data_IF_900686286375
#
_entry.id   IF_900686286375
#
_cell.length_a   1.000
_cell.length_b   1.000
_cell.length_c   1.000
_cell.angle_alpha   90.00
_cell.angle_beta   90.00
_cell.angle_gamma   90.00
#
_symmetry.space_group_name_H-M   'P 1'
#
loop_
_entity.id
_entity.type
_entity.pdbx_description
1 polymer ?
#
# COMPACT_ATOMS: atom_id res chain seq x y z
N UNK A 1 42.70 -3.83 48.07
CA UNK A 1 41.41 -3.86 48.48
C UNK A 1 40.96 -2.39 48.79
N UNK A 2 41.57 -1.29 48.91
CA UNK A 2 41.15 -0.38 48.85
C UNK A 2 40.38 0.58 47.85
N UNK A 3 40.92 0.19 46.61
CA UNK A 3 40.42 0.89 44.84
C UNK A 3 39.05 0.03 44.51
N UNK A 4 38.96 -1.32 45.30
CA UNK A 4 37.19 -2.12 45.13
C UNK A 4 36.91 -1.56 46.07
N UNK A 5 37.05 -0.87 47.44
CA UNK A 5 35.92 -0.41 47.98
C UNK A 5 35.91 1.15 47.77
N UNK A 6 36.35 1.83 46.51
CA UNK A 6 35.99 3.28 46.59
C UNK A 6 35.00 3.04 45.28
N UNK A 7 35.52 1.87 44.21
CA UNK A 7 34.20 1.94 43.62
C UNK A 7 32.84 1.57 43.76
N UNK A 8 32.66 0.44 45.08
CA UNK A 8 31.27 0.18 45.11
C UNK A 8 30.73 1.30 46.34
N UNK A 9 30.99 2.20 46.47
CA UNK A 9 30.87 3.49 47.10
C UNK A 9 30.47 4.95 46.50
N UNK A 10 30.77 4.58 45.21
CA UNK A 10 29.59 5.35 44.30
C UNK A 10 27.97 5.81 44.37
N UNK A 11 27.82 6.85 44.94
CA UNK A 11 26.00 7.01 45.26
C UNK A 11 25.51 6.80 44.49
N UNK A 12 24.98 5.51 43.76
CA UNK A 12 23.87 5.11 42.65
C UNK A 12 23.02 6.02 43.15
N UNK A 13 22.33 7.36 42.60
CA UNK A 13 20.95 7.94 42.66
C UNK A 13 19.82 6.99 42.58
N UNK A 14 19.24 7.30 44.13
CA UNK A 14 18.23 6.28 44.88
C UNK A 14 17.17 6.48 43.66
N UNK A 15 17.05 7.30 42.93
CA UNK A 15 15.71 7.54 41.56
C UNK A 15 15.90 7.00 40.59
N UNK A 16 17.24 6.43 40.04
CA UNK A 16 17.40 5.54 38.91
C UNK A 16 16.70 4.72 38.65
N UNK A 17 15.83 4.45 37.97
CA UNK A 17 15.57 2.73 37.60
C UNK A 17 16.20 1.83 36.62
N UNK A 18 16.80 1.54 36.74
CA UNK A 18 17.87 0.47 35.68
C UNK A 18 17.12 -0.09 34.53
N UNK A 19 15.95 -0.80 35.69
CA UNK A 19 15.30 -2.29 35.12
C UNK A 19 14.37 -1.52 33.68
N UNK A 20 13.72 0.07 34.64
CA UNK A 20 12.64 1.08 33.33
C UNK A 20 13.84 1.44 32.48
N UNK A 21 14.69 1.73 32.45
CA UNK A 21 15.85 2.38 31.52
C UNK A 21 16.00 1.49 30.22
N UNK A 22 16.73 -0.06 31.11
CA UNK A 22 16.86 -1.26 30.47
C UNK A 22 15.65 -1.81 29.52
N UNK A 23 13.99 -1.41 29.97
CA UNK A 23 12.86 -1.65 28.88
C UNK A 23 12.73 -0.86 28.04
N UNK A 24 13.00 0.48 28.11
CA UNK A 24 12.59 1.29 27.38
C UNK A 24 14.21 1.03 26.05
N UNK A 25 15.30 1.08 26.25
CA UNK A 25 16.17 0.59 25.35
C UNK A 25 15.65 -0.35 24.40
N UNK A 26 15.28 -1.61 25.14
CA UNK A 26 15.16 -2.93 24.48
C UNK A 26 13.65 -2.81 23.60
N UNK A 27 12.53 -1.73 24.01
CA UNK A 27 11.48 -1.46 23.24
C UNK A 27 12.01 -0.83 21.93
N UNK A 28 12.75 -0.02 22.13
CA UNK A 28 13.53 1.29 21.04
C UNK A 28 14.53 0.63 20.17
N UNK A 29 14.99 -0.15 20.48
CA UNK A 29 16.06 -1.37 19.77
C UNK A 29 14.68 -2.14 18.87
N UNK A 30 13.85 -3.13 19.15
CA UNK A 30 12.90 -3.92 18.37
C UNK A 30 12.14 -3.44 18.02
N UNK A 31 11.92 -1.54 18.27
CA UNK A 31 10.61 -0.66 17.10
C UNK A 31 11.89 -0.38 15.95
N UNK A 32 13.53 -0.15 15.93
CA UNK A 32 13.87 -0.09 15.83
C UNK A 32 14.04 -1.13 14.27
N UNK A 33 14.47 -2.25 14.63
CA UNK A 33 14.47 -3.26 13.96
C UNK A 33 13.41 -3.26 13.03
N UNK A 34 12.02 -3.44 13.66
CA UNK A 34 11.00 -3.49 12.67
C UNK A 34 10.50 -2.45 11.59
N UNK A 35 10.76 -1.37 11.93
CA UNK A 35 10.86 -0.27 11.25
C UNK A 35 11.62 -0.03 10.26
N UNK A 36 12.63 -0.70 10.39
CA UNK A 36 13.96 -0.67 8.86
C UNK A 36 13.95 -1.75 8.06
N UNK A 37 12.88 -3.26 8.97
CA UNK A 37 12.77 -3.87 7.96
C UNK A 37 11.84 -3.99 7.12
N UNK A 38 10.61 -2.78 7.77
CA UNK A 38 9.78 -2.16 6.93
C UNK A 38 9.92 -1.62 5.58
N UNK A 39 11.02 -0.50 5.40
CA UNK A 39 11.66 0.04 4.79
C UNK A 39 12.42 -0.61 3.68
N UNK A 40 12.85 -2.11 3.91
CA UNK A 40 13.20 -2.95 2.97
C UNK A 40 12.27 -3.47 1.34
N UNK A 41 12.60 -3.06 0.59
CA UNK A 41 11.37 -3.07 -0.53
C UNK A 41 11.14 -4.76 -0.72
N UNK A 42 10.44 -5.17 -0.70
CA UNK A 42 9.62 -6.01 -0.61
C UNK A 42 8.48 -6.56 -1.30
N UNK A 43 7.36 -7.35 -1.82
CA UNK A 43 6.48 -7.47 -2.07
C UNK A 43 5.64 -7.65 -0.77
N UNK A 44 4.65 -7.56 -0.90
CA UNK A 44 3.62 -7.63 1.14
C UNK A 44 2.24 -8.18 0.74
N UNK A 45 1.85 -7.88 -0.59
CA UNK A 45 0.31 -8.58 -1.41
C UNK A 45 0.55 -8.95 -2.68
N UNK A 46 -0.03 -9.64 -3.31
CA UNK A 46 -0.41 -10.18 -4.48
C UNK A 46 -1.67 -10.50 -4.77
N UNK A 47 -2.83 -9.79 -5.90
CA UNK A 47 -3.16 -10.10 -6.47
C UNK A 47 -3.51 -10.55 -7.90
N UNK A 48 -4.26 -11.15 -8.09
CA UNK A 48 -4.73 -11.54 -9.75
C UNK A 48 -6.06 -11.68 -10.24
N UNK A 49 -6.01 -11.00 -11.79
CA UNK A 49 -7.55 -11.08 -11.97
C UNK A 49 -7.45 -10.89 -13.80
N UNK A 50 -7.61 -12.07 -14.08
CA UNK A 50 -7.62 -12.60 -15.49
C UNK A 50 -6.40 -12.46 -16.57
N UNK A 51 -4.88 -12.53 -15.08
CA UNK A 51 -3.62 -12.62 -15.69
C UNK A 51 -3.08 -11.27 -15.44
N UNK A 52 -3.63 -10.16 -15.18
CA UNK A 52 -3.71 -9.07 -14.48
C UNK A 52 -2.75 -9.23 -13.03
N UNK A 53 -1.38 -8.98 -12.79
CA UNK A 53 -1.17 -9.05 -11.59
C UNK A 53 -0.59 -7.82 -10.93
N UNK A 54 -1.78 -7.14 -9.55
CA UNK A 54 -1.97 -6.18 -8.54
C UNK A 54 -0.77 -6.30 -7.84
N UNK A 55 0.44 -5.83 -7.59
CA UNK A 55 1.58 -6.04 -6.36
C UNK A 55 1.92 -5.02 -6.00
N UNK A 56 1.03 -5.24 -4.27
CA UNK A 56 1.84 -4.00 -3.20
C UNK A 56 3.09 -4.22 -2.70
N UNK A 57 3.94 -3.49 -3.25
CA UNK A 57 5.50 -3.60 -2.44
C UNK A 57 5.72 -1.83 -1.27
N UNK A 58 6.46 -2.65 -0.54
CA UNK A 58 7.10 -1.22 0.69
C UNK A 58 7.86 -0.93 -0.21
N UNK A 59 8.06 0.50 -0.08
CA UNK A 59 8.83 1.47 -0.77
C UNK A 59 9.54 2.60 0.72
N UNK A 60 10.52 2.96 0.85
CA UNK A 60 11.31 4.38 1.25
C UNK A 60 10.56 5.51 0.40
N UNK A 61 9.96 6.07 1.52
CA UNK A 61 10.07 7.73 1.12
C UNK A 61 11.49 8.34 0.45
N UNK A 62 11.38 9.21 -0.81
CA UNK A 62 12.24 9.53 -1.38
C UNK A 62 12.57 10.86 -1.11
N UNK A 63 11.89 11.52 -0.37
CA UNK A 63 11.76 12.73 -0.05
C UNK A 63 11.03 13.76 1.24
N UNK A 64 11.16 14.49 1.54
CA UNK A 64 10.04 14.83 2.37
C UNK A 64 8.86 15.72 1.52
N UNK A 65 8.84 16.15 0.64
CA UNK A 65 7.71 16.05 -0.15
C UNK A 65 7.26 14.94 -0.81
N UNK A 66 7.59 14.14 -1.32
CA UNK A 66 6.85 12.18 -0.93
C UNK A 66 6.18 12.59 0.48
N UNK A 67 7.11 12.04 1.32
CA UNK A 67 6.27 11.85 2.54
C UNK A 67 4.82 13.21 3.23
N UNK A 68 5.68 14.57 2.70
CA UNK A 68 4.26 15.34 2.63
C UNK A 68 2.83 14.71 2.25
N UNK A 69 3.51 14.23 0.43
CA UNK A 69 1.62 13.62 0.08
C UNK A 69 1.05 12.69 1.16
N UNK A 70 1.43 12.32 2.13
CA UNK A 70 0.55 11.13 2.85
C UNK A 70 -0.29 11.70 3.76
N UNK A 71 0.39 13.14 4.37
CA UNK A 71 -0.05 13.69 5.41
C UNK A 71 -1.27 14.41 5.20
N UNK A 72 -2.14 14.64 3.38
CA UNK A 72 -2.80 15.62 3.40
C UNK A 72 -3.19 16.80 4.22
N UNK A 73 -2.24 17.00 5.08
CA UNK A 73 -1.78 18.42 6.15
C UNK A 73 -0.75 19.34 5.34
N UNK A 74 -1.21 20.36 5.69
CA UNK A 74 -0.16 22.02 5.23
C UNK A 74 1.07 21.91 6.49
N UNK A 75 1.47 20.58 7.16
CA UNK A 75 2.18 20.67 7.60
C UNK A 75 3.92 20.83 7.27
N UNK A 76 4.94 20.92 7.65
CA UNK A 76 6.35 20.65 6.90
C UNK A 76 7.16 20.06 7.80
N UNK A 77 7.16 18.34 6.97
CA UNK A 77 7.98 17.35 6.96
C UNK A 77 9.27 17.10 7.08
N UNK A 78 9.80 18.30 7.09
CA UNK A 78 11.67 18.33 5.92
C UNK A 78 12.56 18.27 7.58
N UNK A 79 12.00 18.94 9.03
CA UNK A 79 12.52 18.07 10.10
C UNK A 79 12.18 16.95 10.12
N UNK A 80 11.39 16.38 10.57
CA UNK A 80 10.99 15.20 10.25
C UNK A 80 11.72 14.41 9.21
N UNK A 81 11.68 14.27 8.12
CA UNK A 81 12.44 14.02 7.17
C UNK A 81 13.78 13.47 7.15
N UNK A 82 14.24 14.63 7.82
CA UNK A 82 16.23 14.55 8.32
C UNK A 82 16.10 13.65 8.80
N UNK A 83 14.92 12.74 9.77
CA UNK A 83 15.28 12.26 10.82
C UNK A 83 15.10 11.03 10.43
N UNK A 84 14.52 10.19 9.15
CA UNK A 84 13.67 9.20 8.82
C UNK A 84 14.31 7.97 8.77
N UNK A 85 15.76 8.09 8.24
CA UNK A 85 16.79 6.73 9.20
C UNK A 85 16.81 6.21 10.38
N UNK A 86 16.14 7.39 11.08
CA UNK A 86 16.41 6.92 12.71
C UNK A 86 14.71 6.63 13.40
N UNK A 87 14.14 5.48 13.26
CA UNK A 87 13.31 5.26 13.59
C UNK A 87 12.08 6.19 14.98
N UNK A 88 12.71 6.26 15.71
CA UNK A 88 12.63 6.96 16.91
C UNK A 88 12.67 8.61 17.36
N UNK A 89 13.50 9.31 16.93
CA UNK A 89 13.72 10.18 16.65
C UNK A 89 12.69 10.76 15.39
N UNK A 90 12.56 9.90 14.15
CA UNK A 90 11.98 10.59 13.55
C UNK A 90 9.78 10.11 14.06
N UNK A 91 9.75 9.16 14.79
CA UNK A 91 8.68 9.21 15.77
C UNK A 91 8.33 10.25 16.65
N UNK A 92 9.70 10.74 17.23
CA UNK A 92 9.18 12.15 17.80
C UNK A 92 9.29 13.51 17.54
N UNK A 93 9.88 13.51 16.58
CA UNK A 93 9.76 14.65 14.95
C UNK A 93 8.23 14.46 14.44
N UNK A 94 7.86 13.99 14.11
CA UNK A 94 6.23 13.67 14.22
C UNK A 94 5.43 13.84 15.41
N UNK A 95 5.04 13.06 16.22
CA UNK A 95 4.25 13.71 17.13
C UNK A 95 4.73 15.32 17.48
N UNK A 96 5.57 15.46 17.60
CA UNK A 96 5.96 17.39 17.79
C UNK A 96 5.36 17.85 16.74
N UNK A 97 4.92 16.97 15.18
CA UNK A 97 4.07 17.57 14.44
C UNK A 97 2.37 17.81 14.15
N UNK A 98 2.07 16.83 15.59
CA UNK A 98 0.85 16.76 16.09
C UNK A 98 0.08 15.85 15.15
N UNK A 99 0.83 14.90 14.61
CA UNK A 99 0.20 13.77 13.72
C UNK A 99 -0.36 13.19 15.05
N UNK A 100 -1.48 12.27 14.60
CA UNK A 100 -1.89 11.28 15.31
C UNK A 100 -1.71 10.02 15.45
N UNK A 101 -1.78 9.28 16.77
CA UNK A 101 -1.26 7.81 16.87
C UNK A 101 -1.60 7.12 15.73
N UNK A 102 -2.99 7.38 15.63
CA UNK A 102 -3.43 6.38 14.56
C UNK A 102 -2.84 6.45 13.09
N UNK A 103 -2.38 7.64 12.40
CA UNK A 103 -1.76 8.02 11.08
C UNK A 103 -0.08 7.58 11.16
N UNK A 104 0.28 7.21 12.13
CA UNK A 104 1.83 7.51 12.15
C UNK A 104 2.22 6.54 11.21
N UNK A 105 1.56 5.20 11.32
CA UNK A 105 1.71 4.54 10.30
C UNK A 105 2.43 4.57 9.22
N UNK A 106 1.36 5.65 8.51
CA UNK A 106 1.44 6.26 7.06
C UNK A 106 2.86 6.48 7.05
N UNK A 107 3.80 7.41 7.90
CA UNK A 107 4.95 7.72 7.06
C UNK A 107 5.66 6.68 7.38
N UNK A 108 5.92 5.29 8.21
CA UNK A 108 7.36 5.02 7.98
C UNK A 108 7.63 4.41 7.08
N UNK A 109 6.29 3.55 5.96
CA UNK A 109 6.99 3.23 4.89
C UNK A 109 5.83 3.66 3.60
N UNK A 110 6.23 3.91 2.67
CA UNK A 110 5.12 4.22 1.73
C UNK A 110 4.66 2.49 1.28
N UNK A 111 3.59 2.46 0.57
CA UNK A 111 3.47 1.03 -0.26
C UNK A 111 2.88 1.77 -1.79
N UNK A 112 3.64 1.32 -2.54
CA UNK A 112 3.80 1.41 -3.94
C UNK A 112 2.73 0.33 -4.40
N UNK A 113 1.59 0.29 -5.15
CA UNK A 113 1.00 -0.53 -6.00
C UNK A 113 1.32 -0.32 -7.47
N UNK A 114 1.71 -1.85 -8.35
CA UNK A 114 2.21 -1.76 -9.28
C UNK A 114 1.24 -3.05 -10.08
N UNK A 115 0.32 -2.42 -11.25
CA UNK A 115 -0.25 -3.49 -12.23
C UNK A 115 0.72 -3.85 -13.26
N UNK A 116 0.45 -5.32 -13.25
CA UNK A 116 1.92 -5.93 -14.37
C UNK A 116 1.05 -7.09 -15.21
N UNK A 117 1.33 -6.78 -16.41
CA UNK A 117 0.38 -7.85 -17.35
C UNK A 117 0.75 -9.37 -17.52
N UNK A 118 0.02 -10.28 -17.96
CA UNK A 118 0.23 -11.40 -17.82
C UNK A 118 1.70 -12.00 -17.96
N UNK A 119 2.53 -11.18 -19.05
CA UNK A 119 3.74 -11.52 -18.76
C UNK A 119 5.21 -11.04 -17.53
N UNK A 120 4.43 -10.35 -16.68
CA UNK A 120 5.15 -9.97 -15.81
C UNK A 120 5.40 -8.09 -15.51
N UNK A 121 5.69 -7.49 -16.62
CA UNK A 121 6.00 -6.39 -17.00
C UNK A 121 4.83 -5.35 -16.86
N UNK A 122 5.48 -4.30 -16.35
CA UNK A 122 4.14 -2.66 -16.50
C UNK A 122 3.38 -2.64 -17.39
N UNK A 123 2.03 -2.57 -16.90
CA UNK A 123 1.22 -2.30 -18.06
C UNK A 123 1.29 -1.43 -18.67
N UNK A 124 1.11 -1.48 -20.62
CA UNK A 124 0.99 0.15 -21.06
C UNK A 124 -0.50 0.60 -20.95
N UNK A 125 -0.73 2.10 -21.52
CA UNK A 125 -1.87 2.64 -21.08
C UNK A 125 -3.01 1.89 -21.58
N UNK A 126 -3.22 1.39 -22.54
CA UNK A 126 -3.60 0.41 -23.29
C UNK A 126 -4.11 -0.80 -22.41
N UNK A 127 -3.41 -1.69 -21.72
CA UNK A 127 -3.15 -3.06 -21.17
C UNK A 127 -4.03 -2.00 -19.81
N UNK A 128 -3.69 -0.80 -19.23
CA UNK A 128 -4.34 -0.36 -17.77
C UNK A 128 -5.65 -0.19 -18.26
N UNK A 129 -6.49 0.30 -19.54
CA UNK A 129 -7.53 0.21 -19.53
C UNK A 129 -8.62 -1.16 -19.52
N UNK A 130 -7.58 -2.10 -20.14
CA UNK A 130 -8.37 -3.48 -20.29
C UNK A 130 -8.48 -3.80 -18.84
N UNK A 131 -7.44 -3.83 -18.25
CA UNK A 131 -7.35 -3.87 -16.55
C UNK A 131 -8.16 -3.24 -15.52
N UNK A 132 -8.56 -2.32 -16.04
CA UNK A 132 -9.97 -1.34 -15.32
C UNK A 132 -10.89 -1.75 -15.08
N UNK A 133 -11.17 -2.15 -16.96
CA UNK A 133 -12.81 -2.72 -16.88
C UNK A 133 -12.83 -3.76 -16.35
N UNK A 134 -11.37 -4.74 -16.72
CA UNK A 134 -11.89 -6.52 -15.69
C UNK A 134 -12.05 -6.28 -14.25
N UNK A 135 -11.08 -5.15 -13.89
CA UNK A 135 -11.51 -4.79 -11.93
C UNK A 135 -12.70 -4.30 -11.86
N UNK A 136 -13.57 -3.56 -12.77
CA UNK A 136 -14.91 -2.86 -12.45
C UNK A 136 -16.07 -4.10 -12.71
N UNK A 137 -15.81 -4.51 -13.72
CA UNK A 137 -16.39 -5.84 -14.14
C UNK A 137 -16.90 -6.58 -12.76
N UNK A 138 -15.01 -7.26 -12.27
CA UNK A 138 -15.16 -8.17 -11.20
C UNK A 138 -15.63 -7.36 -9.92
N UNK A 139 -15.42 -6.63 -9.74
CA UNK A 139 -16.22 -5.17 -8.89
C UNK A 139 -17.67 -5.50 -8.58
N UNK A 140 -18.41 -5.79 -9.74
CA UNK A 140 -19.53 -5.97 -9.99
C UNK A 140 -20.41 -7.01 -9.10
N UNK A 141 -20.18 -7.73 -8.90
CA UNK A 141 -20.57 -8.67 -7.96
C UNK A 141 -20.61 -8.44 -6.21
N UNK A 142 -20.09 -7.21 -5.83
CA UNK A 142 -20.52 -6.24 -4.87
C UNK A 142 -21.66 -5.74 -5.17
N UNK A 143 -22.37 -5.19 -6.19
CA UNK A 143 -24.01 -4.43 -6.41
C UNK A 143 -25.01 -5.60 -6.90
N UNK A 144 -25.84 -4.77 -7.00
CA UNK A 144 -27.21 -5.59 -7.33
C UNK A 144 -27.52 -5.87 -8.58
N UNK A 145 -26.61 -5.06 -10.08
CA UNK A 145 -26.44 -5.04 -11.39
C UNK A 145 -25.57 -4.73 -11.95
N UNK A 146 -25.40 -5.00 -12.96
CA UNK A 146 -23.78 -4.24 -13.91
C UNK A 146 -24.54 -3.45 -14.89
N UNK A 147 -24.72 -2.56 -14.96
CA UNK A 147 -24.70 -1.75 -16.74
C UNK A 147 -23.18 -1.07 -17.55
N UNK A 148 -23.44 -1.53 -18.92
CA UNK A 148 -22.19 -1.18 -19.32
C UNK A 148 -22.68 -0.45 -20.65
N UNK A 149 -22.47 0.30 -20.77
CA UNK A 149 -22.44 1.00 -22.14
C UNK A 149 -20.90 0.74 -23.00
N UNK A 150 -21.93 1.05 -24.03
CA UNK A 150 -20.66 0.75 -25.40
C UNK A 150 -19.17 0.25 -25.12
N UNK A 151 -18.87 -0.68 -24.43
CA UNK A 151 -17.32 -1.05 -24.47
C UNK A 151 -16.68 -1.23 -25.30
N UNK A 152 -17.25 -1.47 -26.93
CA UNK A 152 -16.30 -1.45 -27.93
C UNK A 152 -15.81 0.04 -28.24
N UNK A 153 -16.31 0.97 -27.49
CA UNK A 153 -15.56 2.25 -27.94
C UNK A 153 -14.10 2.07 -27.52
N UNK A 154 -13.90 1.38 -27.03
CA UNK A 154 -12.14 2.10 -25.90
C UNK A 154 -11.71 0.57 -26.21
N UNK A 155 -12.26 -0.40 -26.66
CA UNK A 155 -11.46 -1.98 -26.63
C UNK A 155 -11.71 -2.65 -27.93
N UNK A 156 -10.44 -3.34 -28.67
CA UNK A 156 -10.77 -4.14 -29.75
C UNK A 156 -11.63 -5.62 -29.47
N UNK A 157 -12.40 -5.97 -30.90
CA UNK A 157 -13.08 -6.87 -30.74
C UNK A 157 -12.36 -8.06 -30.18
N UNK A 158 -11.28 -8.61 -29.83
CA UNK A 158 -10.67 -9.81 -29.83
C UNK A 158 -10.38 -9.34 -27.97
N UNK A 159 -10.49 -8.73 -27.59
CA UNK A 159 -10.05 -8.39 -26.08
C UNK A 159 -11.72 -8.75 -25.68
N UNK A 160 -12.73 -8.04 -26.22
CA UNK A 160 -14.05 -7.88 -25.59
C UNK A 160 -14.42 -9.69 -26.08
N UNK A 161 -14.06 -10.40 -26.83
CA UNK A 161 -14.97 -11.65 -27.09
C UNK A 161 -14.28 -12.51 -26.29
N UNK A 162 -12.50 -12.41 -25.92
CA UNK A 162 -11.91 -13.54 -25.40
C UNK A 162 -11.83 -13.00 -23.70
N UNK A 163 -12.36 -11.89 -23.42
CA UNK A 163 -12.34 -11.81 -21.78
C UNK A 163 -13.21 -11.16 -21.16
N UNK A 164 -14.01 -10.37 -22.18
CA UNK A 164 -14.77 -9.30 -21.03
C UNK A 164 -16.00 -10.16 -20.93
N UNK A 165 -16.44 -11.05 -22.44
CA UNK A 165 -17.64 -11.86 -22.29
C UNK A 165 -17.97 -12.86 -21.99
N UNK A 166 -16.40 -13.63 -21.45
CA UNK A 166 -16.29 -14.91 -20.82
C UNK A 166 -16.56 -14.34 -19.08
N UNK A 167 -15.97 -13.04 -18.65
CA UNK A 167 -16.42 -12.20 -17.53
C UNK A 167 -17.99 -12.10 -17.04
N UNK A 168 -18.65 -11.65 -18.08
CA UNK A 168 -19.81 -11.13 -18.09
C UNK A 168 -20.70 -12.20 -18.30
N UNK A 169 -20.40 -13.62 -18.87
CA UNK A 169 -20.90 -14.65 -18.53
C UNK A 169 -21.13 -14.95 -17.10
N UNK A 170 -19.80 -15.17 -16.35
CA UNK A 170 -20.07 -15.59 -14.94
C UNK A 170 -20.38 -14.73 -14.30
N UNK A 171 -20.61 -13.48 -14.26
CA UNK A 171 -21.15 -12.83 -13.12
C UNK A 171 -22.94 -12.68 -13.57
N UNK A 172 -23.71 -12.69 -15.20
CA UNK A 172 -24.68 -12.72 -15.09
C UNK A 172 -25.51 -13.86 -14.67
N UNK A 173 -24.84 -15.12 -14.49
CA UNK A 173 -25.03 -16.17 -13.43
C UNK A 173 -25.42 -16.05 -11.57
N UNK A 174 -25.16 -14.71 -11.43
CA UNK A 174 -25.16 -14.04 -9.84
C UNK A 174 -26.14 -12.64 -9.95
N UNK A 175 -25.66 -12.11 -10.86
CA UNK A 175 -26.55 -10.62 -11.51
C UNK A 175 -26.83 -10.19 -12.03
N UNK A 176 -28.34 -9.45 -12.61
CA UNK A 176 -28.38 -8.89 -14.00
C UNK A 176 -27.41 -8.19 -14.68
N UNK A 177 -26.98 -8.28 -15.91
CA UNK A 177 -26.54 -7.70 -16.75
C UNK A 177 -26.76 -7.21 -17.57
N UNK A 178 -27.03 -5.47 -18.22
CA UNK A 178 -27.24 -4.93 -19.30
C UNK A 178 -26.22 -3.98 -19.78
N UNK A 179 -26.04 -4.66 -21.34
CA UNK A 179 -25.15 -3.90 -22.12
C UNK A 179 -25.96 -2.84 -23.32
N UNK A 180 -25.15 -2.18 -23.48
CA UNK A 180 -26.03 -1.20 -24.36
C UNK A 180 -24.56 -1.07 -25.50
N UNK A 181 -24.59 -1.17 -26.55
CA UNK A 181 -23.68 -1.53 -27.72
C UNK A 181 -24.48 -1.64 -29.45
N UNK A 182 -23.66 -0.95 -30.32
CA UNK A 182 -23.69 -0.50 -31.27
C UNK A 182 -22.91 -1.59 -31.65
N UNK A 183 -22.11 -2.53 -31.47
CA UNK A 183 -21.73 -3.65 -32.13
C UNK A 183 -22.46 -5.13 -32.04
N UNK A 184 -23.10 -5.36 -33.19
CA UNK A 184 -23.30 -6.62 -33.62
C UNK A 184 -23.06 -7.80 -32.85
N UNK A 185 -21.81 -7.91 -32.99
CA UNK A 185 -20.69 -9.09 -32.82
C UNK A 185 -20.54 -9.20 -31.05
N UNK A 186 -20.71 -7.97 -30.11
CA UNK A 186 -20.66 -8.01 -28.96
C UNK A 186 -21.91 -8.35 -28.43
N UNK A 187 -23.23 -8.18 -29.29
CA UNK A 187 -24.16 -8.44 -28.79
C UNK A 187 -25.44 -9.57 -29.09
N UNK A 188 -23.94 -10.34 -29.87
CA UNK A 188 -24.47 -11.74 -30.13
C UNK A 188 -23.63 -12.94 -29.55
N UNK A 189 -22.38 -12.22 -28.93
CA UNK A 189 -21.40 -13.34 -27.82
C UNK A 189 -22.10 -13.52 -26.94
N UNK A 190 -22.85 -12.65 -26.36
CA UNK A 190 -23.55 -13.33 -24.77
C UNK A 190 -24.87 -13.93 -24.50
N UNK A 191 -24.74 -14.59 -25.86
CA UNK A 191 -26.33 -15.55 -25.41
C UNK A 191 -25.67 -16.86 -24.75
#
# INVERSE_FOLDING_TARGET
>A
KDELIFRTSSPVPSDVDFYRILVEKEKIQKFTSITNNLKIEKEIDRKEIRGFKIVASTKKFSSASHLKKVSNRQVSLVNAYSNYLQPYTFLMCLKKAEIEDTELFKYFVDIEYKTLNKLGFHVSGGERSEFNLLHEINDALKHNMLLIDEPESSFDNIFLKNEVNELLRDISKSIPVIIVTHNSTVGASIK
#
